data_IF_465112908999
#
_entry.id   IF_465112908999
#
_cell.length_a   1.000
_cell.length_b   1.000
_cell.length_c   1.000
_cell.angle_alpha   90.00
_cell.angle_beta   90.00
_cell.angle_gamma   90.00
#
_symmetry.space_group_name_H-M   'P 1'
#
loop_
_entity.id
_entity.type
_entity.pdbx_description
1 polymer ?
#
# COMPACT_ATOMS: atom_id res chain seq x y z
N UNK A 1 43.38 35.57 -12.27
CA UNK A 1 41.94 36.13 -12.50
C UNK A 1 41.59 34.75 -12.12
N UNK A 2 41.06 35.21 -10.75
CA UNK A 2 40.06 33.80 -10.37
C UNK A 2 38.74 33.91 -10.62
N UNK A 3 38.32 32.79 -11.24
CA UNK A 3 36.73 32.73 -11.87
C UNK A 3 36.12 32.57 -10.08
N UNK A 4 35.66 33.18 -9.89
CA UNK A 4 34.55 33.06 -8.74
C UNK A 4 33.52 32.50 -9.42
N UNK A 5 33.34 31.52 -9.22
CA UNK A 5 32.16 30.36 -8.94
C UNK A 5 31.13 31.08 -8.51
N UNK A 6 30.27 31.93 -8.54
CA UNK A 6 28.53 32.40 -7.92
C UNK A 6 28.41 31.70 -7.25
N UNK A 7 28.31 31.28 -5.93
CA UNK A 7 27.45 30.19 -5.73
C UNK A 7 25.96 30.20 -5.84
N UNK A 8 25.91 29.10 -6.53
CA UNK A 8 23.84 29.02 -7.35
C UNK A 8 22.96 29.75 -5.77
N UNK A 9 22.11 30.62 -6.31
CA UNK A 9 21.12 30.56 -5.20
C UNK A 9 20.19 30.20 -5.02
N UNK A 10 19.67 28.70 -4.58
CA UNK A 10 18.86 28.17 -4.81
C UNK A 10 17.25 28.57 -4.19
N UNK A 11 17.06 29.77 -3.55
CA UNK A 11 16.05 30.41 -3.68
C UNK A 11 15.01 31.64 -4.64
N UNK A 12 16.10 32.01 -5.40
CA UNK A 12 16.54 32.66 -6.52
C UNK A 12 16.03 31.90 -8.20
N UNK A 13 16.54 30.94 -7.85
CA UNK A 13 15.36 29.44 -8.66
C UNK A 13 13.86 29.13 -8.48
N UNK A 14 13.68 29.44 -7.44
CA UNK A 14 12.06 28.91 -7.17
C UNK A 14 12.27 27.40 -6.53
N UNK A 15 13.49 26.94 -6.05
CA UNK A 15 14.31 25.60 -5.71
C UNK A 15 13.61 25.94 -4.11
N UNK A 16 12.81 24.75 -3.51
CA UNK A 16 12.40 24.70 -2.03
C UNK A 16 13.42 23.27 -1.73
N UNK A 17 14.34 24.08 -0.49
CA UNK A 17 15.34 22.84 0.52
C UNK A 17 14.67 22.32 1.12
N UNK A 18 14.62 20.91 1.33
CA UNK A 18 14.07 20.17 2.54
C UNK A 18 15.69 19.40 3.10
N UNK A 19 15.60 19.80 4.46
CA UNK A 19 17.03 18.80 5.08
C UNK A 19 16.04 17.65 5.54
N UNK A 20 17.30 16.45 5.35
CA UNK A 20 17.31 15.39 5.55
C UNK A 20 16.76 15.07 7.03
N UNK A 21 16.99 15.74 7.98
CA UNK A 21 16.12 15.90 9.38
C UNK A 21 15.13 15.97 9.43
N UNK A 22 14.05 16.48 8.67
CA UNK A 22 12.78 16.94 8.38
C UNK A 22 12.37 15.38 7.65
N UNK A 23 12.69 15.17 7.02
CA UNK A 23 11.98 13.75 6.16
C UNK A 23 12.72 12.70 7.15
N UNK A 24 13.77 12.35 8.17
CA UNK A 24 13.57 11.54 8.68
C UNK A 24 12.80 11.37 10.21
N UNK A 25 12.65 12.64 10.51
CA UNK A 25 11.16 12.95 11.62
C UNK A 25 9.93 12.62 11.17
N UNK A 26 9.60 12.88 9.67
CA UNK A 26 8.66 12.47 9.26
C UNK A 26 8.36 11.19 8.42
N UNK A 27 9.22 10.66 8.21
CA UNK A 27 8.94 8.98 7.90
C UNK A 27 8.96 8.66 9.50
N UNK A 28 9.80 8.56 10.61
CA UNK A 28 9.40 8.02 11.65
C UNK A 28 8.19 8.01 12.12
N UNK A 29 7.43 9.39 12.04
CA UNK A 29 5.85 9.90 12.32
C UNK A 29 4.90 8.75 11.57
N UNK A 30 5.70 8.73 10.32
CA UNK A 30 4.52 8.06 9.28
C UNK A 30 4.63 6.72 9.30
N UNK A 31 5.85 6.11 10.24
CA UNK A 31 5.95 4.55 10.71
C UNK A 31 4.68 4.38 12.14
N UNK A 32 4.54 4.99 12.56
CA UNK A 32 3.97 5.01 13.83
C UNK A 32 2.47 5.15 13.64
N UNK A 33 2.24 6.36 12.88
CA UNK A 33 1.00 6.50 12.67
C UNK A 33 -0.02 5.37 11.38
N UNK A 34 0.98 4.93 10.77
CA UNK A 34 0.69 3.90 10.10
C UNK A 34 0.15 2.45 10.63
N UNK A 35 0.89 2.69 11.46
CA UNK A 35 0.72 1.34 12.59
C UNK A 35 -0.34 1.13 13.54
N UNK A 36 -0.63 2.58 14.16
CA UNK A 36 -1.57 2.61 14.83
C UNK A 36 -3.04 2.96 14.66
N UNK A 37 -3.15 4.03 13.93
CA UNK A 37 -4.36 4.42 13.06
C UNK A 37 -4.82 3.87 11.97
N UNK A 38 -6.18 3.38 11.69
CA UNK A 38 -6.51 2.80 11.15
C UNK A 38 -7.05 3.48 9.85
N UNK A 39 -6.75 3.82 8.49
CA UNK A 39 -7.74 4.81 7.57
C UNK A 39 -9.24 4.97 7.81
N UNK A 40 -9.83 6.29 7.87
CA UNK A 40 -11.24 6.41 7.94
C UNK A 40 -12.06 5.57 6.57
N UNK A 41 -11.63 5.24 5.63
CA UNK A 41 -12.34 4.80 4.96
C UNK A 41 -12.72 3.37 5.11
N UNK A 42 -11.40 2.49 5.51
CA UNK A 42 -11.22 1.02 5.67
C UNK A 42 -12.28 1.21 7.00
N UNK A 43 -12.07 2.13 7.96
CA UNK A 43 -12.92 1.76 9.32
C UNK A 43 -14.77 1.83 8.96
N UNK A 44 -15.01 2.77 7.97
CA UNK A 44 -16.20 2.96 7.79
C UNK A 44 -16.46 1.58 7.21
N UNK A 45 -15.57 0.81 5.88
CA UNK A 45 -16.05 0.13 5.07
C UNK A 45 -16.70 -1.33 6.57
N UNK A 46 -15.64 -1.72 7.80
CA UNK A 46 -15.57 -2.19 8.53
C UNK A 46 -17.01 -2.27 9.27
N UNK A 47 -17.38 -1.14 9.58
CA UNK A 47 -18.45 -0.75 10.18
C UNK A 47 -19.49 -1.32 9.59
N UNK A 48 -19.73 -0.54 8.50
CA UNK A 48 -20.90 -0.87 7.70
C UNK A 48 -21.02 -2.27 6.77
N UNK A 49 -19.64 -3.14 6.82
CA UNK A 49 -19.59 -4.80 6.48
C UNK A 49 -20.14 -5.39 7.59
N UNK A 50 -19.95 -4.75 9.34
CA UNK A 50 -20.37 -5.43 10.14
C UNK A 50 -22.54 -5.38 10.42
N UNK A 51 -23.37 -4.49 10.35
CA UNK A 51 -24.01 -3.83 10.00
C UNK A 51 -24.80 -4.90 8.74
N UNK A 52 -24.41 -5.02 7.71
CA UNK A 52 -24.94 -5.79 6.74
C UNK A 52 -24.15 -7.60 6.40
N UNK A 53 -23.63 -7.75 7.07
CA UNK A 53 -23.21 -9.54 7.52
C UNK A 53 -24.44 -10.12 7.54
N UNK A 54 -24.55 -11.29 7.31
CA UNK A 54 -25.20 -12.40 7.33
C UNK A 54 -25.08 -13.01 8.40
N UNK A 55 -23.96 -13.66 8.27
CA UNK A 55 -23.09 -14.22 9.27
C UNK A 55 -23.07 -14.08 10.36
N UNK A 56 -23.57 -14.81 11.44
CA UNK A 56 -23.64 -14.24 12.81
C UNK A 56 -22.42 -14.07 13.03
N UNK A 57 -21.02 -15.26 12.82
CA UNK A 57 -19.96 -15.70 12.95
C UNK A 57 -18.86 -14.13 12.30
N UNK A 58 -19.26 -13.96 10.98
CA UNK A 58 -19.13 -12.83 10.52
C UNK A 58 -19.31 -11.32 10.67
N UNK A 59 -20.42 -10.87 11.12
CA UNK A 59 -20.56 -10.12 12.13
C UNK A 59 -19.68 -9.60 13.47
N UNK A 60 -19.75 -11.06 14.21
CA UNK A 60 -18.62 -10.96 15.34
C UNK A 60 -17.19 -10.70 15.11
N UNK A 61 -16.94 -11.08 14.31
CA UNK A 61 -15.62 -11.06 13.88
C UNK A 61 -15.49 -9.23 13.19
N UNK A 62 -16.39 -8.78 12.11
CA UNK A 62 -16.08 -7.84 12.05
C UNK A 62 -16.25 -6.86 13.36
N UNK A 63 -17.20 -6.42 14.02
CA UNK A 63 -17.18 -6.21 15.30
C UNK A 63 -15.48 -6.23 16.11
N UNK A 64 -15.25 -7.34 16.10
CA UNK A 64 -14.09 -7.34 17.09
C UNK A 64 -12.68 -6.56 15.97
N UNK A 65 -12.76 -6.70 14.80
CA UNK A 65 -12.12 -5.94 14.22
C UNK A 65 -11.94 -4.54 14.21
N UNK A 66 -13.07 -3.93 14.19
CA UNK A 66 -13.64 -2.03 14.23
C UNK A 66 -13.35 -2.09 16.02
N UNK A 67 -13.51 -2.82 17.03
CA UNK A 67 -13.15 -2.59 18.48
C UNK A 67 -11.31 -2.75 18.30
N UNK A 68 -10.46 -3.36 17.80
CA UNK A 68 -9.12 -3.66 17.56
C UNK A 68 -8.48 -2.56 17.51
N UNK A 69 -9.10 -1.58 16.30
CA UNK A 69 -8.91 -1.01 15.58
C UNK A 69 -8.99 0.37 16.61
N UNK A 70 -10.15 0.70 17.57
CA UNK A 70 -10.35 1.87 18.39
C UNK A 70 -9.77 1.61 19.28
N UNK A 71 -8.86 0.36 19.58
CA UNK A 71 -7.85 -0.03 20.85
C UNK A 71 -6.75 0.81 20.57
N UNK A 72 -6.70 0.23 19.25
CA UNK A 72 -5.30 0.48 18.98
C UNK A 72 -4.52 2.00 18.77
N UNK A 73 -5.42 2.97 18.20
CA UNK A 73 -5.55 4.20 18.01
C UNK A 73 -4.99 5.04 19.33
N UNK A 74 -6.54 4.35 20.34
CA UNK A 74 -6.33 5.11 21.76
C UNK A 74 -4.89 4.34 22.47
N UNK A 75 -4.79 3.73 22.88
CA UNK A 75 -3.69 2.97 23.50
C UNK A 75 -2.54 2.86 22.79
N UNK A 76 -2.55 3.80 21.33
CA UNK A 76 -0.79 3.86 20.96
C UNK A 76 -0.37 2.86 20.91
N UNK A 77 -0.86 1.98 20.18
CA UNK A 77 0.12 0.49 20.20
C UNK A 77 -0.48 -0.16 18.63
N UNK A 78 0.29 -1.05 18.24
CA UNK A 78 0.27 -1.84 16.99
C UNK A 78 -1.20 -2.21 16.61
N UNK A 79 -1.61 -1.79 15.86
CA UNK A 79 -3.28 -2.48 15.35
C UNK A 79 -3.03 -4.29 14.91
N UNK A 80 -2.02 -4.53 14.65
CA UNK A 80 -1.61 -5.70 14.79
C UNK A 80 -0.42 -6.14 14.84
N UNK A 81 -0.08 -7.64 14.81
CA UNK A 81 1.65 -7.96 15.57
C UNK A 81 2.23 -8.08 14.02
N UNK A 82 1.48 -8.06 12.92
CA UNK A 82 2.18 -7.92 11.21
C UNK A 82 2.70 -6.41 11.22
N UNK A 83 3.52 -6.07 11.59
CA UNK A 83 3.67 -4.56 11.88
C UNK A 83 4.36 -4.50 10.39
N UNK A 84 4.67 -5.53 9.20
CA UNK A 84 4.96 -4.68 8.06
C UNK A 84 6.56 -4.92 7.74
N UNK A 85 6.80 -5.02 6.13
CA UNK A 85 7.56 -4.20 6.11
C UNK A 85 7.30 -3.20 5.46
N UNK A 86 8.24 -1.51 5.55
CA UNK A 86 8.18 -0.51 5.20
C UNK A 86 7.89 -0.31 3.16
N UNK A 87 7.50 -0.48 2.68
CA UNK A 87 6.79 0.17 1.83
C UNK A 87 6.71 1.68 1.34
N UNK A 88 7.64 2.49 0.80
CA UNK A 88 7.60 3.97 1.03
C UNK A 88 6.97 4.34 -0.57
N UNK A 89 6.23 5.12 -1.14
CA UNK A 89 6.14 6.06 -2.07
C UNK A 89 7.05 7.64 -1.92
N UNK A 90 7.59 7.92 -2.97
CA UNK A 90 7.62 9.27 -2.60
C UNK A 90 7.86 9.98 -4.05
N UNK A 91 7.08 10.58 -4.17
CA UNK A 91 6.70 11.98 -5.34
C UNK A 91 7.53 12.91 -5.10
N UNK A 92 8.79 13.63 -6.10
CA UNK A 92 9.28 14.76 -5.51
C UNK A 92 9.48 15.37 -6.77
N UNK A 93 8.91 16.65 -6.59
CA UNK A 93 8.66 17.83 -7.31
C UNK A 93 10.12 18.06 -8.05
N UNK A 94 9.96 18.30 -8.86
CA UNK A 94 11.93 18.69 -9.93
C UNK A 94 12.12 20.22 -9.48
N UNK A 95 11.64 21.11 -8.59
CA UNK A 95 11.68 22.00 -7.95
C UNK A 95 12.20 22.27 -5.97
N UNK A 96 12.58 20.62 -6.34
CA UNK A 96 13.03 19.98 -4.70
C UNK A 96 14.43 19.93 -4.29
N UNK A 97 15.46 20.58 -3.65
CA UNK A 97 16.59 19.95 -3.32
C UNK A 97 16.42 19.45 -2.22
N UNK A 98 17.35 18.31 -1.98
CA UNK A 98 17.06 17.57 -1.18
C UNK A 98 18.80 17.61 -0.31
N UNK A 99 18.85 18.26 0.62
CA UNK A 99 19.80 18.43 2.17
C UNK A 99 20.45 17.80 2.77
N UNK A 100 21.95 18.10 2.93
CA UNK A 100 22.06 17.57 4.02
C UNK A 100 22.35 15.90 3.97
N UNK A 101 22.51 15.37 3.07
CA UNK A 101 22.50 13.74 2.74
C UNK A 101 21.62 13.26 1.93
N UNK A 102 21.71 11.86 1.87
CA UNK A 102 21.16 11.20 1.29
C UNK A 102 19.72 10.74 1.71
N UNK A 103 18.61 11.12 0.47
CA UNK A 103 16.94 10.85 0.75
C UNK A 103 16.76 9.23 1.17
N UNK A 104 17.17 8.44 0.56
CA UNK A 104 17.15 6.92 1.15
C UNK A 104 17.64 6.76 2.05
N UNK A 105 19.06 7.38 2.46
CA UNK A 105 19.38 6.72 3.91
C UNK A 105 18.20 7.41 4.92
N UNK A 106 17.80 8.80 4.76
CA UNK A 106 16.99 9.42 5.50
C UNK A 106 16.00 8.87 5.67
N UNK A 107 15.14 8.30 5.05
CA UNK A 107 14.10 7.31 4.50
C UNK A 107 14.25 6.05 5.26
N UNK A 108 15.76 5.37 5.48
CA UNK A 108 15.72 4.10 6.40
C UNK A 108 16.09 4.70 7.68
N UNK A 109 16.44 5.76 8.06
CA UNK A 109 17.17 6.40 9.26
C UNK A 109 15.78 6.30 10.11
N UNK A 110 14.62 7.37 9.36
CA UNK A 110 13.15 7.48 9.79
C UNK A 110 12.32 6.15 10.23
N UNK A 111 12.56 5.46 9.11
CA UNK A 111 11.96 3.62 9.31
C UNK A 111 12.76 3.17 10.53
N UNK A 112 13.91 3.02 10.96
CA UNK A 112 14.88 2.39 12.09
C UNK A 112 14.01 2.73 13.17
N UNK A 113 13.72 4.52 13.28
CA UNK A 113 13.56 5.52 14.81
C UNK A 113 12.27 5.03 15.10
N UNK A 114 11.52 4.96 14.16
CA UNK A 114 9.68 4.69 14.06
C UNK A 114 9.36 3.22 14.28
N UNK A 115 10.22 1.98 13.96
CA UNK A 115 10.30 1.34 13.93
C UNK A 115 10.71 0.83 15.88
N UNK A 116 11.75 1.33 16.36
CA UNK A 116 11.96 1.13 17.60
C UNK A 116 11.43 2.19 18.72
N UNK A 117 10.85 2.90 18.52
CA UNK A 117 10.24 4.29 19.11
C UNK A 117 8.42 3.70 19.27
N UNK A 118 8.07 3.14 18.46
CA UNK A 118 6.78 2.38 18.05
C UNK A 118 6.54 1.83 18.34
N UNK A 119 7.53 0.69 18.92
CA UNK A 119 8.12 -0.95 19.45
C UNK A 119 6.73 -1.59 18.46
N UNK A 120 7.63 -1.75 17.12
CA UNK A 120 6.87 -1.95 16.10
C UNK A 120 7.65 -3.17 15.80
N UNK A 121 7.27 -4.58 15.16
CA UNK A 121 7.85 -5.89 14.94
C UNK A 121 8.82 -5.50 14.03
N UNK A 122 10.45 -5.88 14.34
CA UNK A 122 11.26 -5.61 12.98
C UNK A 122 11.17 -7.23 12.38
N UNK A 123 10.79 -7.50 11.34
CA UNK A 123 10.19 -8.28 10.37
C UNK A 123 11.12 -8.47 9.08
N UNK A 124 12.40 -7.57 8.97
CA UNK A 124 12.87 -7.51 7.55
C UNK A 124 14.35 -8.53 8.29
N UNK A 125 14.12 -9.70 7.09
CA UNK A 125 15.89 -10.16 7.21
C UNK A 125 17.12 -9.88 5.71
N UNK A 126 18.01 -9.41 6.42
CA UNK A 126 19.30 -9.08 5.41
C UNK A 126 19.47 -9.90 3.92
N UNK A 127 18.98 -11.05 4.33
CA UNK A 127 19.23 -11.99 3.17
C UNK A 127 18.07 -13.02 3.15
N UNK A 128 17.17 -13.47 1.49
CA UNK A 128 16.23 -14.05 1.61
C UNK A 128 16.48 -15.65 1.78
N UNK A 129 17.27 -16.25 1.93
CA UNK A 129 18.14 -17.37 2.07
C UNK A 129 18.62 -17.38 3.41
N UNK A 130 19.35 -16.82 4.06
CA UNK A 130 19.75 -17.15 4.66
C UNK A 130 19.03 -16.59 6.08
N UNK A 131 18.13 -15.79 5.68
CA UNK A 131 16.97 -15.43 6.80
C UNK A 131 17.45 -14.84 8.36
N UNK A 132 18.64 -14.04 7.89
CA UNK A 132 19.32 -13.07 9.57
C UNK A 132 18.53 -12.12 9.75
N UNK A 133 17.93 -11.62 10.49
CA UNK A 133 17.40 -10.68 10.99
C UNK A 133 17.79 -9.18 10.73
N UNK A 134 17.31 -8.25 10.70
CA UNK A 134 18.55 -6.92 10.46
C UNK A 134 18.43 -6.29 11.65
N UNK A 135 17.34 -6.35 12.50
CA UNK A 135 16.88 -5.89 13.82
C UNK A 135 16.58 -4.47 14.11
N UNK A 136 16.01 -3.96 12.66
CA UNK A 136 15.87 -2.70 12.77
C UNK A 136 14.61 -2.26 11.76
N UNK A 137 14.42 -3.12 10.88
CA UNK A 137 13.70 -3.01 9.69
C UNK A 137 13.45 -2.40 8.49
N UNK A 138 14.86 -2.18 8.46
CA UNK A 138 15.54 -1.86 7.38
C UNK A 138 15.98 -2.88 6.25
N UNK A 139 16.68 -2.58 5.04
CA UNK A 139 15.86 -1.23 4.60
C UNK A 139 14.52 -1.34 4.06
N UNK A 140 13.63 -0.31 3.94
CA UNK A 140 12.39 0.00 3.35
C UNK A 140 12.91 -0.31 1.63
N UNK A 141 11.38 -0.73 1.14
CA UNK A 141 10.85 -1.08 -0.58
C UNK A 141 10.54 0.69 -0.57
N UNK A 142 11.38 0.99 -1.31
CA UNK A 142 11.46 2.92 -2.07
C UNK A 142 10.90 3.02 -3.42
N UNK A 143 9.71 3.39 -3.79
CA UNK A 143 9.89 3.94 -5.01
C UNK A 143 9.70 5.22 -5.44
N UNK A 144 10.46 5.76 -6.09
CA UNK A 144 10.82 7.23 -6.44
C UNK A 144 9.75 7.71 -7.68
N UNK A 145 9.27 8.44 -7.68
CA UNK A 145 8.34 9.36 -8.83
C UNK A 145 8.79 10.55 -8.66
N UNK A 146 9.37 11.00 -10.05
CA UNK A 146 9.30 12.48 -10.11
C UNK A 146 8.39 13.21 -10.99
N UNK A 147 7.90 14.35 -10.24
CA UNK A 147 6.53 15.29 -10.73
C UNK A 147 7.11 16.97 -10.64
N UNK A 148 5.76 17.36 -11.25
CA UNK A 148 5.98 19.22 -11.51
C UNK A 148 5.77 19.29 -10.22
N UNK A 149 6.84 20.88 -9.79
CA UNK A 149 6.75 21.77 -8.70
C UNK A 149 7.53 21.52 -7.65
N UNK A 150 7.24 21.53 -6.29
CA UNK A 150 8.22 22.13 -5.29
C UNK A 150 7.69 21.11 -3.95
N UNK A 151 6.90 19.84 -3.94
CA UNK A 151 6.66 19.23 -2.99
C UNK A 151 7.11 17.93 -2.90
N UNK A 152 7.72 17.28 -2.46
CA UNK A 152 8.21 16.07 -1.44
C UNK A 152 6.53 15.62 -0.87
N UNK A 153 6.05 14.28 -1.87
CA UNK A 153 5.13 14.04 -0.95
C UNK A 153 5.60 12.05 -0.84
N UNK A 154 5.86 11.84 0.89
CA UNK A 154 5.77 10.51 1.26
C UNK A 154 4.81 9.88 1.83
N UNK A 155 4.36 8.82 1.41
CA UNK A 155 3.36 8.18 1.33
C UNK A 155 3.68 6.86 1.85
N UNK A 156 3.79 6.03 3.31
CA UNK A 156 4.61 5.10 3.53
C UNK A 156 2.95 3.74 3.95
N UNK A 157 3.44 2.82 3.44
CA UNK A 157 2.50 1.65 3.54
C UNK A 157 2.77 0.47 4.32
N UNK A 158 3.17 0.25 5.51
CA UNK A 158 3.21 -0.84 6.40
C UNK A 158 2.82 -2.43 5.87
N UNK A 159 3.17 -3.36 4.57
CA UNK A 159 2.82 -4.03 4.39
C UNK A 159 3.17 -5.40 5.00
N UNK A 160 2.26 -5.58 5.35
CA UNK A 160 2.14 -7.61 5.95
C UNK A 160 2.67 -8.52 5.04
N UNK A 161 3.07 -9.54 5.06
CA UNK A 161 3.25 -10.65 4.07
C UNK A 161 2.57 -11.55 4.26
N UNK A 162 1.26 -12.20 4.98
CA UNK A 162 0.33 -12.95 4.59
C UNK A 162 -0.38 -12.49 4.01
N UNK A 163 -0.42 -10.64 3.72
CA UNK A 163 -1.36 -10.88 2.33
C UNK A 163 -0.60 -10.70 0.81
N UNK A 164 0.54 -10.14 1.22
CA UNK A 164 1.82 -10.32 0.15
C UNK A 164 2.15 -11.47 -0.63
N UNK A 165 1.88 -12.50 0.09
CA UNK A 165 2.01 -13.94 -0.38
C UNK A 165 1.34 -14.07 -1.11
N UNK A 166 0.27 -13.78 -0.79
CA UNK A 166 -0.94 -14.23 -2.03
C UNK A 166 -1.47 -13.44 -2.92
N UNK A 167 -0.04 -12.49 -3.31
CA UNK A 167 -0.30 -11.81 -4.70
C UNK A 167 0.65 -12.45 -5.72
N UNK A 168 0.40 -11.97 -6.89
CA UNK A 168 0.97 -12.21 -8.09
C UNK A 168 0.74 -11.54 -9.53
N UNK A 169 1.34 -11.93 -10.28
CA UNK A 169 1.71 -11.42 -11.78
C UNK A 169 1.31 -12.78 -12.62
N UNK A 170 0.48 -12.39 -13.67
CA UNK A 170 0.53 -12.71 -14.66
C UNK A 170 0.64 -12.50 -15.79
N UNK A 171 1.22 -13.19 -17.19
CA UNK A 171 1.99 -12.35 -18.33
C UNK A 171 0.35 -13.17 -19.27
N UNK A 172 -0.76 -12.45 -19.41
CA UNK A 172 -2.17 -12.48 -20.32
C UNK A 172 -1.53 -12.08 -22.04
N UNK A 173 -2.41 -12.86 -22.76
CA UNK A 173 -1.86 -12.35 -24.05
C UNK A 173 -3.18 -11.52 -24.72
N UNK A 174 -3.38 -10.45 -25.54
CA UNK A 174 -3.97 -9.74 -25.79
C UNK A 174 -5.38 -10.13 -26.32
N UNK A 175 -5.69 -11.41 -26.81
CA UNK A 175 -6.37 -12.29 -27.20
C UNK A 175 -7.55 -13.06 -26.01
N UNK A 176 -6.52 -13.05 -24.70
CA UNK A 176 -7.28 -13.27 -23.52
C UNK A 176 -8.43 -11.84 -22.93
N UNK A 177 -8.18 -10.67 -23.52
CA UNK A 177 -8.65 -9.98 -23.24
C UNK A 177 -9.23 -9.51 -21.69
N UNK A 178 -10.42 -8.97 -21.50
CA UNK A 178 -11.06 -8.48 -20.06
C UNK A 178 -11.89 -9.43 -19.52
N UNK A 179 -11.98 -10.97 -19.96
CA UNK A 179 -12.57 -11.78 -19.66
C UNK A 179 -11.28 -12.79 -18.82
N UNK A 180 -9.74 -12.68 -19.59
CA UNK A 180 -8.97 -13.22 -18.88
C UNK A 180 -8.32 -12.37 -17.62
N UNK A 181 -8.40 -11.04 -17.65
CA UNK A 181 -7.90 -10.28 -16.42
C UNK A 181 -9.41 -10.70 -15.27
N UNK A 182 -10.63 -10.57 -15.69
CA UNK A 182 -11.86 -11.25 -14.66
C UNK A 182 -11.46 -12.50 -13.88
N UNK A 183 -10.80 -13.70 -14.95
CA UNK A 183 -10.79 -15.00 -14.44
C UNK A 183 -9.45 -15.11 -13.42
N UNK A 184 -7.88 -14.16 -14.03
CA UNK A 184 -7.44 -13.95 -13.05
C UNK A 184 -7.32 -13.49 -11.49
N UNK A 185 -8.40 -12.31 -11.23
CA UNK A 185 -8.50 -11.88 -10.76
C UNK A 185 -8.97 -13.05 -9.24
N UNK A 186 -10.23 -13.40 -10.08
CA UNK A 186 -10.96 -14.47 -9.23
C UNK A 186 -10.38 -15.88 -8.62
N UNK A 187 -9.71 -16.32 -9.73
CA UNK A 187 -8.44 -17.50 -9.48
C UNK A 187 -7.72 -16.88 -8.42
N UNK A 188 -7.12 -16.00 -7.79
CA UNK A 188 -6.14 -15.63 -7.19
C UNK A 188 -6.84 -15.11 -6.05
N UNK A 189 -8.16 -14.90 -5.96
CA UNK A 189 -8.67 -14.51 -4.50
C UNK A 189 -9.31 -16.22 -3.91
N UNK A 190 -9.50 -16.88 -4.64
CA UNK A 190 -10.34 -17.85 -4.70
C UNK A 190 -9.06 -18.70 -3.88
N UNK A 191 -7.80 -18.61 -4.82
CA UNK A 191 -6.63 -19.60 -4.09
C UNK A 191 -6.23 -18.90 -2.53
N UNK A 192 -6.35 -17.82 -2.96
CA UNK A 192 -5.77 -17.01 -1.56
C UNK A 192 -6.64 -17.53 -0.19
N UNK A 193 -7.65 -17.65 -0.23
CA UNK A 193 -8.82 -18.20 0.58
C UNK A 193 -8.52 -17.04 2.05
N UNK A 194 -8.41 -17.65 3.47
CA UNK A 194 -7.99 -17.26 4.39
C UNK A 194 -6.83 -16.65 4.85
N UNK A 195 -6.02 -16.84 3.76
CA UNK A 195 -4.19 -16.11 4.24
C UNK A 195 -3.96 -14.83 4.23
N UNK A 196 -5.08 -14.24 3.57
CA UNK A 196 -4.21 -12.60 3.63
C UNK A 196 -5.45 -12.04 4.67
N UNK A 197 -6.17 -12.62 5.34
CA UNK A 197 -7.08 -12.07 6.90
C UNK A 197 -8.12 -11.24 6.33
N UNK A 198 -9.05 -11.66 5.59
CA UNK A 198 -10.04 -10.92 4.92
C UNK A 198 -10.80 -10.79 6.06
N UNK A 199 -11.58 -9.23 5.47
CA UNK A 199 -12.06 -8.98 4.63
C UNK A 199 -10.91 -8.10 3.66
N UNK A 200 -10.77 -8.42 2.44
CA UNK A 200 -8.96 -8.01 1.84
C UNK A 200 -9.47 -6.31 0.87
N UNK A 201 -8.41 -5.93 0.77
CA UNK A 201 -8.62 -5.10 -0.75
C UNK A 201 -7.54 -5.53 -1.73
N UNK A 202 -8.16 -5.76 -2.58
CA UNK A 202 -7.55 -6.05 -3.92
C UNK A 202 -6.91 -4.95 -4.48
N UNK A 203 -5.65 -5.01 -5.10
CA UNK A 203 -5.18 -3.97 -5.58
C UNK A 203 -4.66 -4.24 -6.79
N UNK A 204 -4.83 -4.15 -8.38
CA UNK A 204 -5.22 -4.90 -9.45
C UNK A 204 -4.78 -3.48 -10.51
N UNK A 205 -3.28 -4.21 -11.19
CA UNK A 205 -2.60 -3.58 -12.05
C UNK A 205 -2.42 -4.06 -13.51
N UNK A 206 -2.71 -3.34 -14.24
CA UNK A 206 -3.12 -4.07 -15.79
C UNK A 206 -2.46 -2.97 -16.58
N UNK A 207 -1.37 -3.38 -17.64
CA UNK A 207 -0.40 -3.07 -18.18
C UNK A 207 0.87 -2.77 -18.22
N UNK A 208 2.00 -1.39 -19.00
CA UNK A 208 3.12 -1.11 -18.91
C UNK A 208 3.85 -2.64 -19.17
N UNK A 209 4.66 -2.97 -18.23
CA UNK A 209 5.47 -4.28 -18.24
C UNK A 209 5.41 -4.79 -17.12
N UNK A 210 6.00 -5.95 -17.23
CA UNK A 210 5.65 -6.79 -15.99
C UNK A 210 6.06 -6.26 -14.28
N UNK A 211 6.62 -5.18 -13.94
CA UNK A 211 7.22 -4.50 -12.98
C UNK A 211 6.42 -3.33 -12.81
N UNK A 212 5.58 -2.66 -13.70
CA UNK A 212 5.19 -1.73 -13.76
C UNK A 212 3.42 -1.92 -13.45
N UNK A 213 2.89 -3.44 -13.97
CA UNK A 213 1.80 -3.99 -13.89
C UNK A 213 1.95 -4.70 -12.52
N UNK A 214 2.70 -4.52 -11.21
CA UNK A 214 3.29 -5.28 -10.01
C UNK A 214 3.16 -3.66 -9.38
N UNK A 215 4.03 -2.62 -9.31
CA UNK A 215 4.35 -1.40 -9.00
C UNK A 215 2.48 -1.01 -8.77
N UNK A 216 1.47 -0.86 -9.81
CA UNK A 216 0.21 -0.21 -10.46
C UNK A 216 -0.79 -1.31 -9.47
N UNK A 217 -0.35 -2.48 -9.38
CA UNK A 217 -1.25 -3.11 -8.68
C UNK A 217 -1.40 -3.15 -6.80
N UNK A 218 0.23 -2.71 -6.39
CA UNK A 218 0.84 -1.86 -5.14
C UNK A 218 0.47 -0.57 -4.95
N UNK A 219 0.29 0.27 -5.56
CA UNK A 219 -0.26 1.56 -5.63
C UNK A 219 -1.51 1.85 -5.69
N UNK A 220 -2.33 1.09 -6.01
CA UNK A 220 -4.31 0.87 -5.83
C UNK A 220 -4.37 0.56 -4.76
N UNK A 221 -3.77 -0.02 -3.97
CA UNK A 221 -4.14 -0.48 -3.01
C UNK A 221 -3.86 0.84 -1.74
N UNK A 222 -3.49 2.05 -2.03
CA UNK A 222 -3.16 3.15 -1.59
C UNK A 222 -4.56 3.99 -1.95
N UNK A 223 -5.30 3.45 -2.79
CA UNK A 223 -6.34 4.77 -3.33
C UNK A 223 -7.66 3.98 -2.34
N UNK A 224 -8.48 5.11 -1.26
CA UNK A 224 -9.61 4.87 -0.85
C UNK A 224 -10.81 4.34 -1.33
N UNK A 225 -10.96 3.07 -0.23
CA UNK A 225 -11.95 1.83 -0.39
C UNK A 225 -13.05 2.14 -1.07
N UNK A 226 -13.93 3.41 -0.78
CA UNK A 226 -15.10 4.44 -1.23
C UNK A 226 -14.70 5.31 -2.48
N UNK A 227 -13.41 5.27 -2.97
CA UNK A 227 -13.31 6.36 -4.49
C UNK A 227 -12.93 4.97 -5.49
N UNK A 228 -13.62 4.97 -6.51
CA UNK A 228 -13.93 4.16 -7.76
C UNK A 228 -12.81 4.63 -8.83
N UNK A 229 -12.46 4.52 -9.31
CA UNK A 229 -11.32 4.39 -10.97
C UNK A 229 -11.96 5.75 -11.54
N UNK A 230 -11.54 7.34 -12.11
CA UNK A 230 -12.51 8.00 -12.80
C UNK A 230 -12.99 7.10 -14.03
N UNK A 231 -12.12 7.05 -14.40
CA UNK A 231 -12.56 5.70 -15.66
C UNK A 231 -13.76 5.11 -15.94
N UNK A 232 -14.68 5.31 -16.48
CA UNK A 232 -16.19 4.62 -16.37
C UNK A 232 -16.12 2.91 -16.55
N UNK A 233 -14.93 2.97 -17.91
CA UNK A 233 -14.61 1.18 -18.04
C UNK A 233 -14.12 0.43 -17.09
N UNK A 234 -13.16 1.54 -16.05
CA UNK A 234 -12.52 0.65 -14.95
C UNK A 234 -13.22 0.59 -13.37
N UNK A 235 -13.97 1.74 -13.49
CA UNK A 235 -14.99 1.68 -12.66
C UNK A 235 -15.84 0.24 -12.80
N UNK A 236 -16.49 -0.22 -13.49
CA UNK A 236 -17.47 -0.97 -14.15
C UNK A 236 -16.79 -1.74 -13.74
N UNK A 237 -15.95 -2.16 -14.37
CA UNK A 237 -14.97 -3.52 -13.76
C UNK A 237 -14.78 -3.91 -12.00
N UNK A 238 -14.15 -2.66 -11.72
CA UNK A 238 -13.88 -2.58 -9.70
C UNK A 238 -15.01 -3.39 -9.87
N UNK A 239 -16.34 -2.63 -10.12
CA UNK A 239 -17.87 -3.30 -9.14
C UNK A 239 -17.80 -4.38 -9.29
N UNK A 240 -18.18 -4.72 -10.99
CA UNK A 240 -18.06 -6.50 -11.30
C UNK A 240 -17.41 -6.78 -10.27
N UNK A 241 -16.08 -6.90 -10.33
CA UNK A 241 -15.04 -7.81 -9.63
C UNK A 241 -14.95 -7.62 -8.29
N UNK A 242 -15.78 -6.41 -7.45
CA UNK A 242 -16.05 -6.37 -6.04
C UNK A 242 -17.11 -7.69 -5.65
N UNK A 243 -18.45 -7.46 -6.80
CA UNK A 243 -19.39 -8.44 -6.22
C UNK A 243 -19.14 -9.73 -6.53
N UNK A 244 -18.27 -10.29 -7.55
CA UNK A 244 -17.73 -11.69 -8.24
C UNK A 244 -16.97 -11.94 -6.68
N UNK A 245 -16.03 -11.24 -6.27
CA UNK A 245 -15.60 -11.92 -5.06
C UNK A 245 -15.78 -11.79 -4.14
N UNK A 246 -16.88 -11.26 -3.29
CA UNK A 246 -17.78 -11.29 -2.32
C UNK A 246 -18.89 -12.42 -2.46
N UNK A 247 -19.04 -13.06 -3.91
CA UNK A 247 -19.76 -13.95 -4.02
C UNK A 247 -18.93 -15.03 -3.97
N UNK A 248 -17.92 -15.03 -4.03
CA UNK A 248 -17.01 -16.17 -3.37
C UNK A 248 -17.34 -16.83 -1.88
N UNK A 249 -17.94 -16.13 -0.90
CA UNK A 249 -18.31 -16.62 0.45
C UNK A 249 -17.05 -16.67 1.10
N UNK A 250 -16.25 -16.46 0.91
CA UNK A 250 -14.52 -17.02 1.88
C UNK A 250 -15.22 -16.10 3.29
N UNK A 251 -15.94 -14.89 3.27
CA UNK A 251 -15.74 -14.25 4.12
C UNK A 251 -15.23 -14.08 5.48
N UNK A 252 -15.34 -12.71 6.75
CA UNK A 252 -14.75 -12.02 7.42
C UNK A 252 -13.85 -13.56 8.22
N UNK A 253 -12.19 -13.09 7.99
CA UNK A 253 -11.25 -14.14 8.80
C UNK A 253 -11.49 -15.26 8.04
N UNK A 254 -12.62 -15.66 6.93
CA UNK A 254 -12.18 -16.81 6.23
C UNK A 254 -13.09 -18.31 6.31
N UNK A 255 -14.20 -17.61 7.41
CA UNK A 255 -15.33 -17.92 8.28
C UNK A 255 -16.21 -18.22 7.35
N UNK A 256 -16.37 -18.04 6.31
CA UNK A 256 -17.86 -17.68 5.51
C UNK A 256 -18.41 -16.42 6.13
N UNK A 257 -19.60 -15.98 5.17
CA UNK A 257 -20.23 -14.65 4.97
C UNK A 257 -19.90 -14.22 3.70
N UNK A 258 -20.60 -12.86 3.79
CA UNK A 258 -20.37 -11.84 2.96
C UNK A 258 -19.26 -10.93 2.34
N UNK A 259 -19.10 -10.59 3.16
CA UNK A 259 -17.63 -9.79 3.37
C UNK A 259 -16.36 -10.22 2.88
N UNK A 260 -16.06 -10.56 1.84
CA UNK A 260 -14.30 -11.35 1.48
C UNK A 260 -13.82 -9.79 1.29
N UNK A 261 -13.95 -9.08 0.29
CA UNK A 261 -13.35 -7.75 -0.12
C UNK A 261 -14.31 -6.31 0.18
N UNK A 262 -13.27 -5.85 0.36
CA UNK A 262 -13.71 -4.08 0.63
C UNK A 262 -13.70 -3.84 -0.28
N UNK A 263 -12.75 -3.92 -1.56
CA UNK A 263 -12.67 -3.15 -2.52
C UNK A 263 -11.87 -3.81 -3.45
N UNK A 264 -12.18 -3.48 -4.46
CA UNK A 264 -10.81 -4.42 -5.91
C UNK A 264 -10.87 -2.73 -6.22
N UNK A 265 -9.56 -2.49 -6.34
CA UNK A 265 -8.79 -1.32 -7.06
C UNK A 265 -8.24 -1.78 -8.34
N UNK A 266 -8.79 -1.15 -9.14
CA UNK A 266 -7.99 -1.25 -10.62
C UNK A 266 -7.06 0.01 -11.30
N UNK A 267 -5.94 -0.34 -11.49
CA UNK A 267 -4.83 0.88 -12.05
C UNK A 267 -4.75 0.45 -13.58
N UNK A 268 -4.29 1.45 -14.40
CA UNK A 268 -4.15 0.98 -15.80
C UNK A 268 -2.85 1.73 -16.57
N UNK A 269 -2.25 1.04 -17.39
CA UNK A 269 -1.06 1.86 -17.58
C UNK A 269 -0.94 1.14 -19.44
N UNK A 270 -0.51 2.45 -20.09
CA UNK A 270 -0.25 1.66 -21.82
C UNK A 270 0.73 0.59 -21.81
N UNK A 271 0.53 -0.28 -22.76
CA UNK A 271 1.10 -1.58 -23.01
C UNK A 271 1.62 -1.82 -24.61
N UNK A 272 2.55 -3.03 -24.27
CA UNK A 272 2.66 -3.27 -25.83
C UNK A 272 1.79 -3.81 -26.67
N UNK A 273 1.63 -3.51 -27.69
CA UNK A 273 0.30 -4.24 -28.54
C UNK A 273 0.64 -5.80 -28.44
N UNK A 274 1.55 -6.59 -28.64
CA UNK A 274 1.57 -7.80 -27.88
C UNK A 274 1.49 -8.30 -26.22
N UNK A 275 1.45 -7.86 -25.80
CA UNK A 275 1.48 -7.90 -23.96
C UNK A 275 0.19 -7.53 -23.74
N UNK A 276 -0.20 -8.50 -22.38
CA UNK A 276 -1.44 -8.21 -21.29
C UNK A 276 -0.74 -8.16 -20.00
N UNK A 277 -0.07 -7.55 -19.81
CA UNK A 277 0.61 -7.79 -18.29
C UNK A 277 -0.50 -7.51 -16.96
N UNK A 278 -0.81 -8.16 -16.08
CA UNK A 278 -1.79 -8.00 -15.08
C UNK A 278 -0.95 -8.57 -13.78
N UNK A 279 -1.27 -7.84 -12.55
CA UNK A 279 -0.87 -8.39 -11.59
C UNK A 279 -1.82 -7.89 -10.20
N UNK A 280 -1.81 -8.48 -9.38
CA UNK A 280 -2.91 -8.41 -7.74
C UNK A 280 -1.82 -8.52 -6.97
N UNK A 281 -1.94 -7.32 -6.35
CA UNK A 281 -1.77 -7.57 -4.74
C UNK A 281 -3.01 -7.28 -3.47
N UNK A 282 -2.93 -7.99 -2.82
CA UNK A 282 -3.48 -8.56 -1.54
C UNK A 282 -3.01 -7.35 -0.16
N UNK A 283 -3.95 -6.99 0.28
CA UNK A 283 -4.30 -6.18 1.85
C UNK A 283 -5.02 -6.96 2.47
N UNK A 284 -4.65 -7.08 4.13
CA UNK A 284 -5.76 -7.91 4.98
C UNK A 284 -6.90 -6.39 5.22
N UNK A 285 -7.76 -6.72 5.77
CA UNK A 285 -8.16 -5.90 6.75
C UNK A 285 -7.99 -4.94 7.58
N UNK A 286 -6.32 -4.63 7.91
CA UNK A 286 -5.75 -3.45 8.13
C UNK A 286 -4.91 -2.98 7.14
N UNK A 287 -5.85 -2.73 5.97
CA UNK A 287 -5.06 -2.10 4.91
C UNK A 287 -4.69 -0.98 5.61
N UNK A 288 -3.51 0.10 5.43
CA UNK A 288 -2.99 1.30 6.21
C UNK A 288 -1.67 1.80 5.44
N UNK A 289 -2.54 2.75 5.55
CA UNK A 289 -0.94 3.75 4.94
C UNK A 289 -1.20 5.03 5.74
N UNK A 290 0.10 6.23 5.95
CA UNK A 290 0.17 7.27 6.56
C UNK A 290 0.77 8.57 5.53
N UNK A 291 0.63 9.57 4.83
CA UNK A 291 1.21 10.18 3.80
C UNK A 291 1.47 12.03 4.43
N UNK A 292 2.74 12.29 4.14
CA UNK A 292 2.86 13.81 4.82
C UNK A 292 3.49 14.28 3.22
N UNK A 293 3.11 15.81 3.39
CA UNK A 293 3.59 16.97 1.87
C UNK A 293 4.41 17.62 2.71
N UNK A 294 5.99 17.83 2.35
CA UNK A 294 6.91 18.46 2.69
C UNK A 294 7.56 19.69 1.87
#
# INVERSE_FOLDING_TARGET
>A
MGTGVKAFNLQEAGMKEIPISKIIETVEQLCMTANYDLNKDIMCALEEGAGNEESETGRLILSQLVENAKIAARERMAICQDTGMAVVFVEIGQEVHISGGSLTEAINEGVRRGYEKGFLRKSVVSDPLERKNTGDNTPAVIHYEITEGNDLKITLAPKGFGSENMSGVRMLKPSDGIDGVRTFIEEMVEKAGPNPCPPVVVGVGIGGTMEKAALLAKKALLRPVDRRNPRESIRQLEVEMLEKVNSLGIGPAGLGGRLTAMAVNIEVFPTHIAGLPVALNMSCHVTRHAEAVL
#
